data_IF_461265257494
#
_entry.id   IF_461265257494
#
_cell.length_a   1.000
_cell.length_b   1.000
_cell.length_c   1.000
_cell.angle_alpha   90.00
_cell.angle_beta   90.00
_cell.angle_gamma   90.00
#
_symmetry.space_group_name_H-M   'P 1'
#
loop_
_entity.id
_entity.type
_entity.pdbx_description
1 polymer ?
#
# COMPACT_ATOMS: atom_id res chain seq x y z
N UNK A 1 6.56 -5.13 -7.37
CA UNK A 1 6.11 -4.07 -7.96
C UNK A 1 6.56 -2.33 -8.19
N UNK A 2 6.00 -2.26 -9.00
CA UNK A 2 6.67 -0.24 -8.95
C UNK A 2 5.51 0.79 -8.53
N UNK A 3 5.96 2.16 -8.35
CA UNK A 3 5.00 3.07 -7.51
C UNK A 3 5.91 4.31 -9.14
N UNK A 4 4.41 4.87 -9.60
CA UNK A 4 5.00 6.72 -9.97
C UNK A 4 4.56 7.83 -8.83
N UNK A 5 5.10 8.49 -8.63
CA UNK A 5 4.50 9.47 -7.72
C UNK A 5 4.44 10.94 -8.84
N UNK A 6 3.24 11.39 -8.44
CA UNK A 6 3.04 12.96 -9.21
C UNK A 6 1.41 13.39 -9.09
N UNK A 7 1.18 14.28 -9.91
CA UNK A 7 0.21 14.62 -10.60
C UNK A 7 -0.68 14.04 -11.52
N UNK A 8 -1.59 13.45 -11.70
CA UNK A 8 -1.35 12.53 -12.64
C UNK A 8 -0.62 13.35 -14.24
N UNK A 9 -1.38 14.46 -14.24
CA UNK A 9 -1.57 14.98 -15.78
C UNK A 9 0.01 14.98 -15.85
N UNK A 10 1.08 15.37 -14.83
CA UNK A 10 2.30 15.78 -15.14
C UNK A 10 3.36 13.98 -15.44
N UNK A 11 2.59 13.23 -15.10
CA UNK A 11 3.38 11.72 -15.31
C UNK A 11 3.02 11.27 -16.76
N UNK A 12 4.24 10.81 -17.41
CA UNK A 12 3.70 10.32 -19.06
C UNK A 12 2.93 9.08 -18.58
N UNK A 13 2.34 9.06 -19.65
CA UNK A 13 1.23 8.46 -20.34
C UNK A 13 2.18 6.42 -19.86
N UNK A 14 3.03 6.64 -20.71
CA UNK A 14 3.80 5.10 -21.11
C UNK A 14 4.17 4.68 -19.53
N UNK A 15 4.37 5.65 -18.46
CA UNK A 15 4.72 5.12 -16.78
C UNK A 15 3.70 5.15 -16.09
N UNK A 16 2.94 5.60 -16.60
CA UNK A 16 1.25 5.12 -15.80
C UNK A 16 0.61 3.50 -16.09
N UNK A 17 0.74 3.35 -17.65
CA UNK A 17 1.07 2.32 -18.26
C UNK A 17 1.62 1.02 -17.68
N UNK A 18 2.89 1.26 -17.54
CA UNK A 18 3.84 0.38 -17.06
C UNK A 18 3.83 0.13 -15.40
N UNK A 19 2.69 0.69 -14.92
CA UNK A 19 2.97 0.71 -13.48
C UNK A 19 1.49 -0.46 -13.44
N UNK A 20 0.82 -0.26 -14.20
CA UNK A 20 -0.41 -1.06 -14.44
C UNK A 20 0.20 -2.31 -15.19
N UNK A 21 0.89 -2.54 -16.16
CA UNK A 21 1.61 -3.57 -16.70
C UNK A 21 2.31 -4.59 -15.37
N UNK A 22 3.02 -4.19 -14.74
CA UNK A 22 3.74 -4.32 -13.79
C UNK A 22 2.86 -4.78 -12.86
N UNK A 23 2.19 -4.33 -12.19
CA UNK A 23 0.97 -4.33 -10.50
C UNK A 23 0.17 -5.12 -10.62
N UNK A 24 -0.41 -5.43 -12.04
CA UNK A 24 -1.97 -5.72 -12.17
C UNK A 24 -1.58 -6.91 -13.67
N UNK A 25 -1.16 -6.90 -14.70
CA UNK A 25 -1.26 -7.59 -15.86
C UNK A 25 -0.15 -8.38 -15.14
N UNK A 26 0.49 -8.01 -14.59
CA UNK A 26 1.85 -9.40 -14.21
C UNK A 26 1.22 -10.25 -13.48
N UNK A 27 0.47 -9.88 -12.23
CA UNK A 27 -0.02 -10.96 -11.41
C UNK A 27 -0.53 -11.44 -12.05
N UNK A 28 -2.28 -11.10 -13.01
CA UNK A 28 -3.06 -11.93 -13.91
C UNK A 28 -2.40 -13.25 -14.50
N UNK A 29 -1.36 -12.88 -15.48
CA UNK A 29 -0.43 -13.27 -15.96
C UNK A 29 0.72 -14.52 -15.47
N UNK A 30 1.16 -14.40 -14.33
CA UNK A 30 0.81 -15.25 -13.62
C UNK A 30 0.53 -16.12 -12.74
N UNK A 31 -1.10 -16.24 -12.66
CA UNK A 31 -2.00 -16.70 -11.93
C UNK A 31 -2.64 -17.27 -13.29
N UNK A 32 -2.53 -17.14 -14.11
CA UNK A 32 -3.07 -17.92 -15.36
C UNK A 32 -2.36 -18.71 -15.90
N UNK A 33 -1.07 -19.22 -15.73
CA UNK A 33 0.13 -19.44 -15.75
C UNK A 33 0.26 -20.68 -14.81
N UNK A 34 0.37 -20.83 -13.85
CA UNK A 34 0.26 -21.85 -12.37
C UNK A 34 -1.22 -22.47 -12.26
N UNK A 35 -2.20 -21.60 -12.56
CA UNK A 35 -3.85 -22.50 -11.51
C UNK A 35 -4.42 -23.70 -12.58
N UNK A 36 -3.67 -23.98 -13.87
CA UNK A 36 -3.59 -25.08 -14.31
C UNK A 36 -3.13 -26.12 -14.05
N UNK A 37 -1.41 -26.04 -13.39
CA UNK A 37 -0.85 -26.70 -12.52
C UNK A 37 -1.42 -26.99 -11.00
N UNK A 38 -2.11 -26.30 -10.49
CA UNK A 38 -2.35 -26.03 -9.63
C UNK A 38 -3.93 -27.41 -9.50
N UNK A 39 -4.50 -27.04 -10.12
CA UNK A 39 -5.94 -27.64 -10.68
C UNK A 39 -5.52 -28.72 -10.98
N UNK A 40 -4.11 -29.55 -11.49
CA UNK A 40 -4.29 -30.77 -12.49
C UNK A 40 -3.47 -31.78 -10.98
N UNK A 41 -2.63 -31.05 -10.18
CA UNK A 41 -2.31 -31.35 -8.78
C UNK A 41 -3.21 -31.51 -7.47
N UNK A 42 -4.25 -30.94 -7.80
CA UNK A 42 -5.41 -30.61 -7.03
C UNK A 42 -4.73 -29.83 -5.87
N UNK A 43 -3.78 -29.22 -5.38
CA UNK A 43 -3.09 -28.42 -4.67
C UNK A 43 -2.19 -27.63 -4.75
N UNK A 44 -2.52 -25.78 -4.22
CA UNK A 44 -1.60 -24.73 -4.42
C UNK A 44 -1.76 -23.75 -3.43
N UNK A 45 -0.65 -22.61 -3.34
CA UNK A 45 -1.50 -21.96 -2.67
C UNK A 45 -0.38 -20.54 -3.53
N UNK A 46 -1.13 -19.48 -4.19
CA UNK A 46 -0.91 -18.27 -4.53
C UNK A 46 -1.00 -16.97 -3.51
N UNK A 47 0.06 -16.43 -3.73
CA UNK A 47 0.38 -15.41 -2.87
C UNK A 47 0.53 -14.10 -3.22
N UNK A 48 -1.11 -13.56 -2.84
CA UNK A 48 -0.37 -11.85 -3.80
C UNK A 48 0.33 -10.69 -2.80
N UNK A 49 0.85 -10.47 -2.87
CA UNK A 49 1.89 -9.07 -2.07
C UNK A 49 1.15 -8.17 -3.14
N UNK A 50 -0.07 -7.45 -2.43
CA UNK A 50 -1.05 -6.40 -2.95
C UNK A 50 -0.24 -5.05 -2.20
N UNK A 51 -0.54 -4.83 -1.04
CA UNK A 51 -0.29 -3.47 -0.04
C UNK A 51 -1.19 -2.93 0.39
N UNK A 52 -1.51 -2.46 1.55
CA UNK A 52 -2.74 -1.19 2.16
C UNK A 52 -2.95 -0.38 0.91
N UNK A 53 -2.18 0.19 0.04
CA UNK A 53 -2.84 0.66 -1.57
C UNK A 53 -4.00 -0.08 -2.37
N UNK A 54 -4.17 -1.16 -2.04
CA UNK A 54 -5.20 -2.46 -2.37
C UNK A 54 -7.16 -1.66 -1.46
N UNK A 55 -6.61 -0.76 -0.19
CA UNK A 55 -7.58 -0.79 0.57
C UNK A 55 -7.74 0.60 0.59
N UNK A 56 -6.48 1.71 0.54
CA UNK A 56 -6.87 3.04 0.91
C UNK A 56 -5.82 3.72 -0.24
N UNK A 57 -6.66 4.45 -0.96
CA UNK A 57 -5.85 5.31 -2.18
C UNK A 57 -4.72 6.37 -1.87
N UNK A 58 -4.04 6.10 -2.56
CA UNK A 58 -2.38 7.23 -2.35
C UNK A 58 -2.70 8.17 -3.16
N UNK A 59 -3.21 9.50 -2.64
CA UNK A 59 -3.06 10.93 -3.60
C UNK A 59 -1.85 11.08 -4.07
N UNK A 60 -1.57 11.49 -5.20
CA UNK A 60 -0.02 11.82 -6.50
C UNK A 60 0.13 9.98 -6.75
N UNK A 61 -0.30 9.14 -6.40
CA UNK A 61 0.21 7.78 -6.94
C UNK A 61 -1.22 7.30 -7.62
N UNK A 62 -1.82 7.63 -8.62
CA UNK A 62 -3.69 7.22 -9.24
C UNK A 62 -3.25 5.98 -9.49
N UNK A 63 -2.28 5.44 -10.41
CA UNK A 63 -2.19 4.28 -11.62
C UNK A 63 -1.81 3.67 -10.63
N UNK A 64 -0.65 3.64 -9.64
CA UNK A 64 -0.62 2.54 -8.29
C UNK A 64 -1.96 2.51 -7.76
N UNK A 65 -2.29 3.34 -7.23
CA UNK A 65 -3.79 2.95 -6.44
C UNK A 65 -4.61 2.18 -7.48
N UNK A 66 -4.95 2.31 -8.31
CA UNK A 66 -5.42 1.71 -9.51
C UNK A 66 -5.29 0.21 -9.82
N UNK A 67 -4.02 -0.15 -9.79
CA UNK A 67 -2.83 -1.29 -9.73
C UNK A 67 -3.48 -1.84 -8.61
N UNK A 68 -3.26 -1.47 -7.39
CA UNK A 68 -3.66 -2.44 -6.22
C UNK A 68 -5.06 -2.74 -5.94
N UNK A 69 -5.82 -1.63 -6.28
CA UNK A 69 -7.70 -2.26 -5.90
C UNK A 69 -7.48 -2.91 -7.53
N UNK A 70 -7.39 -2.54 -8.37
CA UNK A 70 -7.33 -4.03 -9.62
C UNK A 70 -7.05 -5.00 -9.12
N UNK A 71 -5.68 -5.25 -8.50
CA UNK A 71 -5.18 -6.97 -8.17
C UNK A 71 -5.98 -7.30 -7.08
N UNK A 72 -6.53 -6.36 -5.96
CA UNK A 72 -7.40 -6.98 -4.97
C UNK A 72 -8.69 -7.36 -5.60
N UNK A 73 -9.70 -6.92 -6.74
CA UNK A 73 -10.73 -6.88 -6.60
C UNK A 73 -10.94 -8.61 -8.47
N UNK A 74 -9.23 -8.72 -8.85
CA UNK A 74 -8.63 -9.43 -9.17
C UNK A 74 -8.83 -10.80 -8.39
N UNK A 75 -8.06 -10.80 -7.27
CA UNK A 75 -8.06 -11.78 -6.32
C UNK A 75 -8.93 -12.26 -5.91
N UNK A 76 -10.31 -11.21 -5.35
CA UNK A 76 -11.62 -11.56 -4.95
C UNK A 76 -12.56 -12.74 -5.57
N UNK A 77 -12.33 -11.96 -6.92
CA UNK A 77 -13.04 -12.89 -8.02
C UNK A 77 -12.57 -14.30 -8.35
N UNK A 78 -10.93 -14.47 -8.06
CA UNK A 78 -10.61 -15.86 -8.51
C UNK A 78 -10.70 -16.65 -6.86
N UNK A 79 -10.58 -16.01 -6.10
CA UNK A 79 -11.10 -16.68 -4.89
C UNK A 79 -12.37 -17.34 -4.98
N UNK A 80 -13.11 -16.75 -5.77
CA UNK A 80 -14.66 -17.08 -6.21
C UNK A 80 -14.76 -18.08 -6.86
N UNK A 81 -13.86 -18.53 -7.87
CA UNK A 81 -13.61 -19.00 -9.15
C UNK A 81 -13.57 -20.43 -8.89
N UNK A 82 -12.42 -20.44 -7.28
CA UNK A 82 -11.95 -21.57 -6.92
C UNK A 82 -12.79 -22.36 -5.80
N UNK A 83 -13.62 -21.97 -5.30
CA UNK A 83 -14.62 -22.58 -4.21
C UNK A 83 -14.35 -23.83 -4.53
N UNK A 84 -14.17 -24.54 -5.74
CA UNK A 84 -14.50 -25.95 -5.68
C UNK A 84 -13.40 -26.59 -5.32
N UNK A 85 -12.13 -26.15 -5.41
CA UNK A 85 -11.53 -26.50 -5.41
C UNK A 85 -10.54 -26.69 -3.80
N UNK A 86 -10.78 -27.09 -3.01
CA UNK A 86 -10.71 -26.68 -1.35
C UNK A 86 -9.61 -26.74 -0.83
N UNK A 87 -8.22 -27.24 -1.43
CA UNK A 87 -6.65 -26.84 -1.34
C UNK A 87 -6.13 -26.14 -2.58
N UNK A 88 -6.56 -25.14 -3.30
CA UNK A 88 -6.01 -24.13 -3.96
C UNK A 88 -6.48 -22.74 -2.96
N UNK A 89 -5.27 -22.39 -2.65
CA UNK A 89 -5.32 -20.99 -1.28
C UNK A 89 -5.19 -19.52 -2.56
N UNK A 90 -5.68 -18.99 -2.25
CA UNK A 90 -5.53 -17.41 -3.03
C UNK A 90 -5.51 -16.14 -1.75
N UNK A 91 -3.74 -16.44 -1.59
CA UNK A 91 -3.71 -15.53 -0.26
C UNK A 91 -3.40 -14.31 -0.47
N UNK A 92 -4.08 -12.82 0.50
CA UNK A 92 -3.72 -11.87 -0.39
C UNK A 92 -2.48 -11.18 1.30
N UNK A 93 -2.03 -10.63 0.95
CA UNK A 93 -0.82 -9.62 1.59
C UNK A 93 -1.37 -8.37 1.71
N UNK A 94 -1.42 -7.81 2.59
CA UNK A 94 -1.51 -6.26 2.94
C UNK A 94 -0.55 -5.57 3.82
N UNK A 95 0.70 -5.38 3.20
CA UNK A 95 1.60 -4.61 4.33
C UNK A 95 1.78 -3.13 3.69
N UNK A 96 1.89 -2.49 4.94
CA UNK A 96 1.73 -0.84 5.03
C UNK A 96 3.23 -0.65 4.38
N UNK A 97 3.80 0.56 4.75
CA UNK A 97 4.81 0.86 4.54
C UNK A 97 5.85 0.20 4.89
N UNK A 98 7.19 -0.10 4.42
CA UNK A 98 7.51 -0.81 4.30
C UNK A 98 9.60 0.07 4.60
N UNK A 99 10.58 -0.71 5.00
CA UNK A 99 11.88 0.01 4.81
C UNK A 99 12.46 -0.66 4.06
N UNK A 100 12.09 -0.55 2.65
CA UNK A 100 12.59 -1.23 1.34
C UNK A 100 12.94 -0.01 0.45
N UNK A 101 14.13 0.06 -0.53
CA UNK A 101 14.45 0.49 -1.32
C UNK A 101 13.49 1.34 -2.39
N UNK A 102 11.90 0.48 -2.71
CA UNK A 102 11.02 0.67 -3.27
C UNK A 102 10.96 2.35 -3.95
N UNK A 103 10.79 2.87 -2.70
CA UNK A 103 10.70 4.66 -3.01
C UNK A 103 11.88 5.23 -3.31
N UNK A 104 13.05 4.50 -3.46
CA UNK A 104 14.34 5.37 -3.45
C UNK A 104 14.31 4.75 -5.44
N UNK A 105 13.82 4.05 -5.90
CA UNK A 105 13.60 3.66 -6.91
C UNK A 105 12.42 3.97 -7.94
N UNK A 106 11.08 4.87 -7.03
CA UNK A 106 10.22 5.34 -7.86
C UNK A 106 10.08 6.41 -8.94
N UNK A 107 9.44 5.90 -10.08
CA UNK A 107 9.31 7.34 -10.42
C UNK A 107 8.15 8.58 -9.93
N UNK A 108 9.15 9.46 -9.87
CA UNK A 108 8.50 10.71 -9.06
C UNK A 108 8.92 12.56 -10.10
N UNK A 109 7.70 12.55 -10.57
CA UNK A 109 7.30 13.61 -10.93
C UNK A 109 6.34 14.98 -10.05
N UNK A 110 6.77 14.84 -9.06
CA UNK A 110 6.19 15.58 -7.89
C UNK A 110 7.18 16.81 -7.68
N UNK A 111 8.19 16.77 -8.31
CA UNK A 111 9.34 18.14 -8.28
C UNK A 111 10.26 18.14 -6.99
N UNK A 112 9.74 17.35 -5.75
CA UNK A 112 10.43 17.14 -4.47
C UNK A 112 11.04 15.46 -4.19
N UNK A 113 11.69 15.32 -2.95
CA UNK A 113 12.01 14.39 -2.59
C UNK A 113 10.88 13.71 -1.64
N UNK A 114 10.77 12.09 -2.05
CA UNK A 114 9.71 11.44 -1.15
C UNK A 114 10.46 10.79 -0.62
N UNK A 115 9.33 10.11 0.45
CA UNK A 115 9.82 9.57 1.84
C UNK A 115 8.47 8.62 2.50
N UNK A 116 8.49 7.26 2.61
CA UNK A 116 7.97 6.40 3.06
C UNK A 116 7.25 7.46 4.55
N UNK A 117 5.50 7.36 4.77
CA UNK A 117 4.98 7.63 5.80
C UNK A 117 5.41 6.46 7.49
N UNK A 118 5.51 6.87 7.97
CA UNK A 118 5.70 5.92 9.54
C UNK A 118 3.96 5.77 10.21
N UNK A 119 4.31 4.86 10.55
CA UNK A 119 5.50 3.99 10.89
C UNK A 119 6.01 2.81 10.02
N UNK A 120 7.23 3.02 9.70
CA UNK A 120 8.01 2.56 8.88
C UNK A 120 7.86 0.76 9.00
N UNK A 121 7.72 -0.52 8.68
CA UNK A 121 7.60 -1.69 8.54
C UNK A 121 9.30 -2.50 8.63
N UNK A 122 9.30 -3.39 8.93
CA UNK A 122 10.51 -4.39 8.51
C UNK A 122 10.41 -5.56 6.84
N UNK A 123 10.77 -5.26 5.79
CA UNK A 123 10.67 -6.46 4.88
C UNK A 123 10.55 -7.68 5.52
N UNK A 124 11.40 -8.01 6.50
CA UNK A 124 11.56 -9.55 7.12
C UNK A 124 10.47 -9.98 7.55
N UNK A 125 9.69 -8.90 8.50
CA UNK A 125 8.11 -8.91 9.28
C UNK A 125 7.55 -9.80 7.89
N UNK A 126 7.56 -9.14 6.78
CA UNK A 126 6.70 -9.91 5.37
C UNK A 126 7.37 -11.02 4.99
N UNK A 127 8.07 -11.03 4.88
CA UNK A 127 9.16 -12.49 4.29
C UNK A 127 8.75 -13.53 5.10
N UNK A 128 8.79 -13.48 6.91
CA UNK A 128 8.23 -14.53 7.85
C UNK A 128 6.89 -14.58 7.35
N UNK A 129 6.28 -13.55 7.13
CA UNK A 129 4.73 -14.24 7.57
C UNK A 129 4.12 -14.30 5.81
N UNK A 130 4.81 -14.20 4.54
CA UNK A 130 5.15 -15.56 3.51
C UNK A 130 5.42 -16.67 3.71
N UNK A 131 6.48 -17.26 4.65
CA UNK A 131 6.21 -18.62 4.93
C UNK A 131 5.38 -18.56 5.75
N UNK A 132 4.92 -18.29 7.00
CA UNK A 132 4.04 -18.77 7.58
C UNK A 132 2.61 -18.94 6.56
N UNK A 133 2.12 -18.31 5.99
CA UNK A 133 0.85 -18.53 5.09
C UNK A 133 1.58 -19.97 4.34
N UNK A 134 2.44 -20.73 4.24
CA UNK A 134 2.31 -21.95 3.58
C UNK A 134 2.00 -22.90 4.11
N UNK A 135 2.27 -22.95 5.63
CA UNK A 135 1.72 -23.36 6.62
C UNK A 135 0.40 -23.75 6.91
N UNK A 136 -0.16 -22.19 7.02
CA UNK A 136 -1.08 -21.59 7.34
C UNK A 136 -2.09 -21.29 6.60
N UNK A 137 -2.72 -21.39 5.24
CA UNK A 137 -3.23 -20.63 4.65
C UNK A 137 -4.36 -19.31 4.99
N UNK A 138 -3.92 -18.08 4.78
CA UNK A 138 -5.27 -17.20 5.35
C UNK A 138 -5.08 -16.17 4.16
N UNK A 139 -6.50 -16.31 3.84
CA UNK A 139 -7.24 -15.94 2.61
C UNK A 139 -7.00 -14.04 2.39
N UNK A 140 -6.72 -13.26 3.75
CA UNK A 140 -6.50 -11.98 3.74
C UNK A 140 -5.49 -11.89 4.96
N UNK A 141 -4.29 -11.19 4.93
CA UNK A 141 -3.52 -11.05 5.94
C UNK A 141 -3.13 -9.28 6.01
N UNK A 142 -3.46 -8.41 7.04
CA UNK A 142 -2.84 -7.27 7.10
C UNK A 142 -1.59 -7.22 7.71
N UNK A 143 -0.21 -6.80 7.34
CA UNK A 143 0.60 -6.28 8.06
C UNK A 143 1.09 -4.98 8.92
N UNK A 144 1.07 -4.93 10.38
CA UNK A 144 1.02 -3.94 10.49
C UNK A 144 0.09 -2.90 11.21
N UNK A 145 -0.05 -2.33 12.12
CA UNK A 145 -1.60 -1.99 12.68
C UNK A 145 -1.76 -0.44 12.17
N UNK A 146 -0.80 -0.04 11.09
CA UNK A 146 -1.27 0.67 10.66
C UNK A 146 -1.87 1.11 9.51
N UNK A 147 -1.80 -0.07 8.52
CA UNK A 147 -2.73 -0.54 7.59
C UNK A 147 -4.02 -1.20 8.17
N UNK A 148 -4.28 -1.80 8.81
CA UNK A 148 -5.39 -2.06 9.31
C UNK A 148 -6.49 -1.06 10.07
N UNK A 149 -5.66 -0.15 10.60
CA UNK A 149 -6.02 1.35 10.70
C UNK A 149 -6.80 2.03 9.61
N UNK A 150 -6.01 2.28 8.32
CA UNK A 150 -5.93 2.96 7.28
C UNK A 150 -7.43 2.30 6.67
N UNK A 151 -7.06 0.58 6.47
CA UNK A 151 -8.58 0.28 5.76
C UNK A 151 -9.79 0.26 6.68
N UNK A 152 -9.59 0.31 8.07
CA UNK A 152 -11.18 0.83 8.43
C UNK A 152 -11.82 2.36 8.52
N UNK A 153 -10.41 3.16 8.67
CA UNK A 153 -11.15 4.33 8.37
C UNK A 153 -11.41 4.65 6.92
N UNK A 154 -10.60 4.38 5.63
CA UNK A 154 -11.17 4.59 4.33
C UNK A 154 -12.73 3.87 4.33
N UNK A 155 -12.64 2.94 4.61
CA UNK A 155 -14.17 2.17 4.92
C UNK A 155 -15.68 2.87 5.39
N UNK A 156 -15.10 3.56 6.46
CA UNK A 156 -16.26 4.23 7.50
C UNK A 156 -16.01 5.71 7.19
N UNK A 157 -15.01 6.31 6.62
CA UNK A 157 -14.96 7.77 6.43
C UNK A 157 -14.51 7.91 4.95
N UNK A 158 -14.78 7.64 4.03
CA UNK A 158 -14.14 7.60 2.38
C UNK A 158 -13.35 9.07 2.08
N UNK A 159 -14.27 9.94 2.20
CA UNK A 159 -14.02 11.37 2.02
C UNK A 159 -13.39 12.33 2.57
N UNK A 160 -13.28 11.75 4.28
CA UNK A 160 -12.66 12.65 5.50
C UNK A 160 -11.04 11.92 4.90
N UNK A 161 -10.92 10.71 4.88
CA UNK A 161 -9.44 9.90 4.78
C UNK A 161 -8.74 10.52 3.61
N UNK A 162 -9.45 10.66 2.24
CA UNK A 162 -8.78 11.20 1.01
C UNK A 162 -8.95 12.60 1.44
N UNK A 163 -9.16 13.39 1.78
CA UNK A 163 -8.72 15.20 2.26
C UNK A 163 -8.05 14.96 3.56
N UNK A 164 -8.10 14.65 4.52
CA UNK A 164 -6.58 14.17 5.18
C UNK A 164 -5.90 13.92 4.45
N UNK A 165 -5.44 12.98 4.37
CA UNK A 165 -3.99 12.02 3.11
C UNK A 165 -3.84 13.34 2.38
N UNK A 166 -4.86 13.86 1.28
CA UNK A 166 -4.24 14.59 0.43
C UNK A 166 -3.57 15.41 0.87
N UNK A 167 -4.25 16.67 2.37
CA UNK A 167 -3.77 17.97 2.65
C UNK A 167 -2.52 17.49 3.53
N UNK A 168 -2.21 16.42 4.33
CA UNK A 168 -0.48 15.60 4.47
C UNK A 168 0.02 15.33 3.29
N UNK A 169 -0.10 15.00 2.20
CA UNK A 169 0.87 14.83 1.66
C UNK A 169 1.47 16.16 0.46
N UNK A 170 0.61 17.20 0.57
CA UNK A 170 0.83 18.64 -0.03
C UNK A 170 1.30 18.98 0.99
N UNK A 171 0.99 19.11 2.25
CA UNK A 171 1.59 19.67 3.49
C UNK A 171 3.53 19.39 3.08
N UNK A 172 3.66 17.81 3.40
CA UNK A 172 4.66 17.62 3.29
C UNK A 172 5.56 18.03 2.13
N UNK A 173 5.24 17.96 0.67
CA UNK A 173 5.64 18.26 -0.95
C UNK A 173 6.03 19.74 -0.46
N UNK A 174 5.30 20.50 -0.02
CA UNK A 174 5.91 22.42 -0.06
C UNK A 174 7.30 22.15 0.81
N UNK A 175 7.29 21.58 1.91
CA UNK A 175 8.73 21.26 3.19
C UNK A 175 9.62 20.96 2.52
N UNK A 176 9.24 19.55 1.75
CA UNK A 176 10.67 18.70 1.37
C UNK A 176 11.10 19.30 0.08
N UNK A 177 12.25 18.86 0.06
CA UNK A 177 13.69 19.62 -0.87
C UNK A 177 13.60 18.90 -2.33
N UNK A 178 13.59 20.10 -3.02
CA UNK A 178 13.34 19.99 -4.72
C UNK A 178 14.24 19.02 -5.49
N UNK A 179 13.82 18.15 -6.06
CA UNK A 179 14.57 17.13 -7.03
C UNK A 179 13.85 17.02 -8.29
N UNK A 180 15.03 16.71 -9.23
CA UNK A 180 14.76 16.28 -10.78
C UNK A 180 13.41 15.71 -10.49
N UNK A 181 12.56 15.49 -11.65
CA UNK A 181 11.97 14.32 -12.01
C UNK A 181 12.58 13.16 -12.68
N UNK A 182 11.80 12.05 -12.76
CA UNK A 182 12.46 11.16 -12.99
C UNK A 182 11.42 9.88 -13.01
N UNK A 183 11.73 8.49 -14.11
CA UNK A 183 10.62 7.53 -14.43
C UNK A 183 11.27 6.91 -13.42
N UNK A 184 12.58 6.84 -12.72
CA UNK A 184 13.01 5.62 -11.82
C UNK A 184 13.61 4.85 -12.25
N UNK A 185 13.14 3.10 -12.10
CA UNK A 185 13.02 2.09 -12.44
C UNK A 185 11.61 1.54 -13.31
N UNK A 186 11.12 2.34 -13.62
CA UNK A 186 9.75 1.72 -14.33
C UNK A 186 10.35 1.28 -15.90
N UNK A 187 10.94 2.54 -16.59
CA UNK A 187 10.95 2.00 -18.19
C UNK A 187 12.43 1.66 -17.91
N UNK A 188 13.48 2.09 -17.45
CA UNK A 188 14.76 1.06 -17.52
C UNK A 188 15.41 0.94 -16.26
N UNK A 189 16.01 0.05 -15.76
CA UNK A 189 16.52 -0.46 -14.54
C UNK A 189 17.62 0.76 -14.06
N UNK A 190 17.82 0.52 -12.71
CA UNK A 190 18.77 1.22 -11.91
C UNK A 190 19.52 0.48 -11.37
N UNK A 191 20.68 1.09 -10.76
CA UNK A 191 21.99 0.26 -10.61
C UNK A 191 22.26 0.96 -9.09
N UNK A 192 21.17 1.38 -8.49
CA UNK A 192 21.65 1.67 -7.10
C UNK A 192 20.08 1.51 -6.11
N UNK A 193 20.14 1.48 -4.76
CA UNK A 193 19.26 1.13 -4.04
C UNK A 193 18.54 -1.01 -3.91
N UNK A 194 20.00 -1.60 -3.63
CA UNK A 194 20.22 -3.08 -4.06
C UNK A 194 19.92 -3.59 -2.54
N UNK A 195 19.83 -3.05 -1.34
CA UNK A 195 19.95 -3.62 -0.45
C UNK A 195 18.21 -4.09 0.08
N UNK A 196 18.24 -5.04 1.34
CA UNK A 196 17.21 -4.95 1.74
C UNK A 196 16.42 -4.19 2.25
N UNK A 197 17.12 -3.29 2.92
CA UNK A 197 16.52 -2.23 3.89
C UNK A 197 16.69 -0.78 2.96
N UNK A 198 15.86 -0.32 3.29
CA UNK A 198 16.03 1.62 2.36
C UNK A 198 16.94 2.17 3.31
N UNK A 199 16.96 2.00 4.49
CA UNK A 199 17.74 3.08 5.89
C UNK A 199 16.36 4.10 6.49
N UNK A 200 15.22 3.71 6.06
CA UNK A 200 14.19 4.75 6.30
C UNK A 200 14.08 4.79 7.76
N UNK A 201 14.35 3.24 8.05
CA UNK A 201 13.52 3.39 9.56
C UNK A 201 14.54 4.46 10.79
N UNK A 202 16.22 4.05 10.30
CA UNK A 202 16.84 4.66 11.33
C UNK A 202 16.98 6.17 10.80
N UNK A 203 16.68 6.59 9.65
CA UNK A 203 16.60 8.74 9.56
C UNK A 203 15.47 8.61 10.61
N UNK A 204 14.66 7.79 10.78
CA UNK A 204 13.23 8.50 11.75
C UNK A 204 12.95 8.75 12.94
N UNK A 205 14.19 7.39 13.48
CA UNK A 205 14.47 7.74 15.28
C UNK A 205 15.21 8.54 15.15
N UNK A 206 16.19 9.14 14.75
CA UNK A 206 17.21 10.08 14.66
C UNK A 206 16.31 12.01 14.26
N UNK A 207 15.31 11.64 13.67
CA UNK A 207 14.56 12.95 13.61
C UNK A 207 13.51 13.29 14.74
N UNK A 208 14.11 14.38 15.62
CA UNK A 208 12.64 15.07 16.46
C UNK A 208 11.16 15.19 16.21
N UNK A 209 11.25 15.42 14.64
CA UNK A 209 9.72 15.57 13.81
C UNK A 209 9.74 14.69 13.79
N UNK A 210 9.96 13.36 14.02
CA UNK A 210 9.65 11.95 14.04
C UNK A 210 8.27 11.93 15.01
N UNK A 211 8.79 12.13 15.92
CA UNK A 211 7.69 12.05 17.45
C UNK A 211 6.89 13.19 17.45
N UNK A 212 6.46 14.36 16.97
CA UNK A 212 5.53 15.16 16.73
C UNK A 212 4.62 14.69 15.20
N UNK A 213 4.86 14.05 14.32
CA UNK A 213 4.08 13.61 13.26
C UNK A 213 3.24 12.35 13.70
N UNK A 214 3.90 11.08 14.58
CA UNK A 214 3.01 10.42 15.34
C UNK A 214 2.39 10.97 16.59
N UNK A 215 2.61 12.15 17.16
CA UNK A 215 1.58 13.18 18.00
C UNK A 215 0.59 13.39 17.39
N UNK A 216 0.73 14.16 15.87
CA UNK A 216 -0.09 14.22 15.88
C UNK A 216 -1.27 13.56 15.20
N UNK A 217 -0.95 12.56 14.33
CA UNK A 217 -1.85 11.28 13.55
C UNK A 217 -2.29 10.82 15.13
N UNK A 218 -1.43 10.56 16.05
CA UNK A 218 -2.39 9.72 17.30
C UNK A 218 -3.15 11.25 18.17
N UNK A 219 -3.03 12.50 18.12
CA UNK A 219 -4.05 13.56 18.58
C UNK A 219 -5.40 13.54 17.68
N UNK A 220 -5.13 13.71 16.58
CA UNK A 220 -5.58 13.71 15.05
C UNK A 220 -7.14 12.30 15.89
N UNK A 221 -6.28 11.10 15.54
CA UNK A 221 -7.19 9.88 16.01
C UNK A 221 -8.13 10.06 17.35
N UNK A 222 -7.28 10.58 18.38
CA UNK A 222 -7.74 10.43 19.59
C UNK A 222 -9.27 11.62 19.33
N UNK A 223 -9.04 12.90 19.13
CA UNK A 223 -10.22 14.09 18.27
C UNK A 223 -11.24 13.19 17.76
N UNK A 224 -11.19 12.47 17.05
CA UNK A 224 -11.86 11.83 15.94
C UNK A 224 -13.01 10.75 17.00
N UNK A 225 -12.18 10.23 17.60
CA UNK A 225 -12.64 9.31 19.00
C UNK A 225 -14.03 9.95 19.62
N UNK A 226 -13.16 10.64 20.42
CA UNK A 226 -13.84 11.80 21.14
C UNK A 226 -15.22 12.62 20.60
N UNK A 227 -15.29 12.93 19.28
CA UNK A 227 -16.25 13.99 18.52
C UNK A 227 -17.34 13.12 18.24
N UNK A 228 -17.18 11.91 17.95
CA UNK A 228 -18.03 10.77 17.67
C UNK A 228 -18.55 9.86 19.08
N UNK A 229 -18.27 9.94 19.96
CA UNK A 229 -18.93 9.83 21.07
C UNK A 229 -19.83 10.74 21.50
N UNK A 230 -19.01 12.09 21.75
CA UNK A 230 -20.31 13.41 21.77
C UNK A 230 -21.45 13.22 21.07
N UNK A 231 -21.05 13.36 20.06
CA UNK A 231 -22.04 13.59 19.01
C UNK A 231 -22.93 11.94 18.63
N UNK A 232 -22.54 11.38 19.34
CA UNK A 232 -23.55 10.03 19.58
C UNK A 232 -24.44 10.35 21.18
N UNK A 233 -23.93 10.85 21.91
CA UNK A 233 -24.42 11.47 23.53
C UNK A 233 -26.04 12.46 23.21
N UNK A 234 -25.33 13.24 22.29
CA UNK A 234 -25.83 14.15 21.86
C UNK A 234 -27.78 14.16 20.77
N UNK A 235 -27.06 13.11 20.19
CA UNK A 235 -28.17 12.55 19.49
C UNK A 235 -29.60 11.79 20.32
N UNK A 236 -28.67 11.14 21.39
CA UNK A 236 -29.57 10.06 22.53
C UNK A 236 -30.27 10.58 23.28
N UNK A 237 -29.84 12.39 23.78
CA UNK A 237 -30.75 13.13 24.39
C UNK A 237 -31.92 14.20 24.23
N UNK A 238 -31.59 13.88 22.37
CA UNK A 238 -32.63 14.83 21.81
C UNK A 238 -33.75 13.67 21.02
N UNK A 239 -33.64 12.69 21.41
CA UNK A 239 -34.85 11.64 21.23
C UNK A 239 -35.66 11.22 22.19
#
# INVERSE_FOLDING_TARGET
GVLAAGVLEDIPAEVNEEVIQTNLLGYIRSAQVVLPWFKQQKHGILINNISVGGWFPVPYGAAYSASKFGLRGFSEALKGELTQYPDIHVCDLYPGFLDTPGIQHAANYTGKAIKPAPPIGSPQKVARKVVDIIYDPQATTTIGATASFLKIAYNLFPALSRAITASVIRTYLKQANPIPATSGNILDPVDYGTSIEGGWRKSFIKTLGGKMLIAGLAAGLAGLTMGLMMGSRIRNLLS
#
